data_IF_064105865072
#
_entry.id   IF_064105865072
#
_cell.length_a   1.000
_cell.length_b   1.000
_cell.length_c   1.000
_cell.angle_alpha   90.00
_cell.angle_beta   90.00
_cell.angle_gamma   90.00
#
_symmetry.space_group_name_H-M   'P 1'
#
loop_
_entity.id
_entity.type
_entity.pdbx_description
1 polymer ?
#
# COMPACT_ATOMS: atom_id res chain seq x y z
N UNK A 1 25.49 -0.89 -20.41
CA UNK A 1 26.25 -1.68 -20.31
C UNK A 1 27.15 -1.87 -19.08
N UNK A 2 27.60 -2.79 -18.55
CA UNK A 2 28.28 -3.11 -17.56
C UNK A 2 29.24 -2.32 -17.50
N UNK A 3 30.25 -2.25 -19.17
CA UNK A 3 31.20 -1.88 -19.27
C UNK A 3 31.24 0.23 -18.91
N UNK A 4 30.02 0.74 -19.37
CA UNK A 4 30.12 2.20 -19.35
C UNK A 4 29.94 2.17 -17.91
N UNK A 5 29.30 1.88 -16.90
CA UNK A 5 29.28 1.69 -15.53
C UNK A 5 30.46 1.65 -14.78
N UNK A 6 31.33 0.92 -15.21
CA UNK A 6 32.57 0.74 -14.74
C UNK A 6 33.55 1.86 -15.28
N UNK A 7 33.24 2.72 -16.16
CA UNK A 7 33.75 3.72 -16.83
C UNK A 7 33.52 4.49 -16.24
N UNK A 8 32.13 4.96 -16.01
CA UNK A 8 31.46 6.46 -15.37
C UNK A 8 31.82 6.23 -13.68
N UNK A 9 31.68 4.97 -13.11
CA UNK A 9 32.54 5.05 -11.28
C UNK A 9 33.53 4.76 -11.88
N UNK A 10 34.31 5.02 -12.27
CA UNK A 10 36.22 5.13 -12.32
C UNK A 10 36.70 3.66 -11.70
N UNK A 11 35.89 2.65 -11.97
CA UNK A 11 36.04 1.38 -10.91
C UNK A 11 36.78 0.48 -12.55
N UNK A 12 37.31 -1.26 -12.00
CA UNK A 12 37.53 -1.98 -13.16
C UNK A 12 36.09 -2.65 -12.86
N UNK A 13 36.20 -3.14 -14.25
CA UNK A 13 35.19 -4.11 -14.58
C UNK A 13 34.50 -5.24 -13.32
N UNK A 14 35.72 -6.25 -13.24
CA UNK A 14 35.93 -6.80 -12.71
C UNK A 14 34.98 -6.77 -10.93
N UNK A 15 35.18 -5.55 -10.67
CA UNK A 15 34.99 -5.24 -9.71
C UNK A 15 33.61 -4.52 -9.22
N UNK A 16 33.17 -4.11 -10.55
CA UNK A 16 31.67 -3.77 -11.20
C UNK A 16 30.53 -4.74 -11.13
N UNK A 17 30.65 -5.49 -11.72
CA UNK A 17 30.21 -6.55 -12.35
C UNK A 17 29.39 -7.76 -11.09
N UNK A 18 29.68 -8.15 -9.98
CA UNK A 18 29.89 -8.54 -8.61
C UNK A 18 28.41 -7.16 -7.96
N UNK A 19 28.82 -6.31 -7.85
CA UNK A 19 28.01 -5.08 -7.55
C UNK A 19 26.81 -4.85 -8.28
N UNK A 20 26.66 -5.04 -9.60
CA UNK A 20 25.53 -5.20 -10.58
C UNK A 20 24.53 -6.42 -10.20
N UNK A 21 25.24 -7.61 -9.97
CA UNK A 21 24.75 -8.92 -9.73
C UNK A 21 23.96 -8.69 -8.16
N UNK A 22 24.45 -7.87 -7.58
CA UNK A 22 24.06 -7.77 -5.90
C UNK A 22 23.12 -7.03 -6.17
N UNK A 23 22.93 -5.91 -6.76
CA UNK A 23 22.30 -4.61 -7.32
C UNK A 23 20.74 -5.72 -7.93
N UNK A 24 20.92 -6.38 -8.61
CA UNK A 24 20.10 -7.13 -9.55
C UNK A 24 19.42 -8.08 -8.74
N UNK A 25 19.95 -8.87 -7.51
CA UNK A 25 19.25 -9.54 -6.67
C UNK A 25 18.66 -9.07 -5.77
N UNK A 26 18.76 -8.01 -5.36
CA UNK A 26 18.41 -6.90 -5.19
C UNK A 26 16.64 -6.35 -5.75
N UNK A 27 16.80 -7.03 -6.76
CA UNK A 27 15.92 -5.95 -7.79
C UNK A 27 15.18 -4.82 -8.02
N UNK A 28 16.75 -3.78 -7.80
CA UNK A 28 16.72 -2.36 -8.18
C UNK A 28 17.70 -2.47 -9.86
N UNK A 29 18.23 -3.65 -10.20
CA UNK A 29 18.15 -3.92 -12.07
C UNK A 29 17.69 -4.90 -11.90
N UNK A 30 18.07 -5.11 -13.88
CA UNK A 30 18.00 -6.74 -14.33
C UNK A 30 19.53 -6.05 -14.86
N UNK A 31 19.84 -7.57 -15.34
CA UNK A 31 21.52 -7.56 -15.53
C UNK A 31 21.37 -8.93 -16.56
N UNK A 32 21.83 -8.81 -17.25
CA UNK A 32 21.67 -10.20 -18.69
C UNK A 32 23.49 -10.18 -18.92
N UNK A 33 23.76 -11.31 -18.09
CA UNK A 33 25.45 -11.88 -18.07
C UNK A 33 25.73 -11.95 -19.89
N UNK A 34 24.70 -12.73 -20.71
CA UNK A 34 25.23 -12.97 -21.84
C UNK A 34 25.53 -11.43 -22.54
N UNK A 35 24.99 -10.38 -22.71
CA UNK A 35 24.83 -9.51 -23.57
C UNK A 35 25.55 -7.99 -22.43
N UNK A 36 25.86 -8.48 -21.15
CA UNK A 36 26.49 -7.56 -19.99
C UNK A 36 25.35 -6.20 -20.23
N UNK A 37 23.66 -6.20 -20.29
CA UNK A 37 22.68 -5.28 -20.49
C UNK A 37 22.56 -5.12 -19.15
N UNK A 38 22.31 -4.11 -18.75
CA UNK A 38 21.77 -3.36 -17.00
C UNK A 38 20.75 -2.37 -17.74
N UNK A 39 19.45 -3.06 -16.89
CA UNK A 39 18.56 -1.99 -17.05
C UNK A 39 18.00 -1.05 -15.59
N UNK A 40 17.87 -0.10 -14.95
CA UNK A 40 16.88 0.23 -13.66
C UNK A 40 15.85 -0.35 -13.58
N UNK A 41 15.23 -0.38 -12.66
CA UNK A 41 14.14 -0.85 -12.25
C UNK A 41 13.29 0.32 -11.82
N UNK A 42 12.22 -0.11 -11.58
CA UNK A 42 11.37 0.89 -10.64
C UNK A 42 11.23 1.35 -9.30
N UNK A 43 11.56 0.17 -8.27
CA UNK A 43 12.26 0.17 -7.50
C UNK A 43 13.39 0.80 -7.09
N UNK A 44 14.41 0.96 -8.17
CA UNK A 44 15.71 1.55 -7.90
C UNK A 44 15.23 2.97 -7.76
N UNK A 45 14.30 3.34 -8.58
CA UNK A 45 13.61 4.90 -8.97
C UNK A 45 13.42 5.71 -7.45
N UNK A 46 12.28 4.24 -7.10
CA UNK A 46 11.72 4.57 -5.19
C UNK A 46 12.53 4.34 -4.26
N UNK A 47 13.50 3.88 -4.10
CA UNK A 47 14.90 3.65 -3.28
C UNK A 47 15.43 5.36 -3.30
N UNK A 48 15.57 5.80 -4.59
CA UNK A 48 16.20 7.10 -4.43
C UNK A 48 15.51 8.15 -4.03
N UNK A 49 14.48 8.02 -4.56
CA UNK A 49 13.24 8.87 -4.19
C UNK A 49 12.88 9.16 -2.43
N UNK A 50 12.87 7.81 -2.10
CA UNK A 50 12.62 7.77 -0.37
C UNK A 50 13.61 8.27 0.13
N UNK A 51 15.39 7.78 -0.40
CA UNK A 51 16.83 8.38 0.26
C UNK A 51 16.77 10.07 0.26
N UNK A 52 16.25 10.62 -0.73
CA UNK A 52 15.83 12.43 -1.16
C UNK A 52 14.90 12.77 -0.41
N UNK A 53 14.51 11.86 0.70
CA UNK A 53 13.16 12.40 1.02
C UNK A 53 11.79 13.08 0.41
N UNK A 54 11.82 12.43 -0.72
CA UNK A 54 10.72 12.65 -1.58
C UNK A 54 9.30 11.74 -1.76
N UNK A 55 9.55 10.94 -1.86
CA UNK A 55 8.87 9.53 -0.90
C UNK A 55 9.10 8.61 0.28
N UNK A 56 7.98 8.66 1.48
CA UNK A 56 8.39 7.48 2.34
C UNK A 56 7.93 6.47 1.72
N UNK A 57 8.55 5.42 3.09
CA UNK A 57 8.13 3.60 2.88
C UNK A 57 7.61 3.60 3.92
N UNK A 58 6.59 2.62 3.35
CA UNK A 58 6.29 2.02 4.88
C UNK A 58 6.26 0.01 4.46
N UNK A 59 6.35 -0.30 5.34
CA UNK A 59 5.87 -1.79 5.76
C UNK A 59 4.67 -2.14 5.98
N UNK A 60 3.63 -2.51 5.05
CA UNK A 60 2.58 -2.68 4.99
C UNK A 60 2.27 -4.91 5.62
N UNK A 61 1.59 -4.61 6.72
CA UNK A 61 1.62 -5.51 7.45
C UNK A 61 0.64 -6.71 6.74
N UNK A 62 0.54 -7.92 6.25
CA UNK A 62 -0.83 -8.73 6.28
C UNK A 62 -0.75 -9.87 6.97
N UNK A 63 -1.22 -9.91 7.83
CA UNK A 63 -1.34 -10.93 8.85
C UNK A 63 -2.93 -12.33 8.30
N UNK A 64 -2.99 -13.41 7.35
CA UNK A 64 -3.43 -14.11 7.31
C UNK A 64 -4.14 -15.28 8.32
N UNK A 65 -4.61 -15.56 8.67
CA UNK A 65 -5.06 -16.98 9.40
C UNK A 65 -5.97 -17.88 8.89
N UNK A 66 -5.95 -18.97 8.27
CA UNK A 66 -7.15 -19.83 7.46
C UNK A 66 -6.49 -21.58 7.70
N UNK A 67 -7.80 -22.11 7.83
CA UNK A 67 -7.72 -23.18 8.04
C UNK A 67 -7.11 -23.86 6.92
N UNK A 68 -7.18 -23.80 6.34
CA UNK A 68 -6.88 -24.23 4.63
C UNK A 68 -5.43 -23.56 3.79
N UNK A 69 -5.28 -23.55 2.72
CA UNK A 69 -4.41 -22.33 1.71
C UNK A 69 -4.37 -20.85 2.18
N UNK A 70 -3.24 -20.85 2.89
CA UNK A 70 -3.47 -19.34 3.18
C UNK A 70 -2.96 -18.16 1.95
N UNK A 71 -2.51 -19.04 1.05
CA UNK A 71 -2.06 -17.60 -0.30
C UNK A 71 -1.40 -18.74 -1.11
N UNK A 72 -2.01 -17.97 -2.55
CA UNK A 72 -2.04 -18.84 -3.70
C UNK A 72 -1.28 -17.63 -4.87
N UNK A 73 -0.28 -18.47 -5.72
CA UNK A 73 -0.14 -17.56 -7.00
C UNK A 73 -0.05 -17.61 -7.88
N UNK A 74 -0.46 -17.09 -8.86
CA UNK A 74 -1.10 -17.51 -10.31
C UNK A 74 0.53 -16.85 -10.96
N UNK A 75 1.23 -17.56 -11.17
CA UNK A 75 2.21 -17.55 -12.10
C UNK A 75 2.37 -16.94 -13.66
N UNK A 76 1.43 -16.57 -14.23
CA UNK A 76 1.09 -15.73 -15.46
C UNK A 76 0.95 -14.48 -15.30
N UNK A 77 0.49 -13.65 -14.13
CA UNK A 77 0.46 -12.45 -14.34
C UNK A 77 1.00 -12.20 -12.71
N UNK A 78 1.77 -13.02 -11.89
CA UNK A 78 2.05 -12.73 -10.39
C UNK A 78 1.13 -11.99 -9.43
N UNK A 79 -0.07 -12.63 -9.49
CA UNK A 79 -1.35 -11.93 -8.47
C UNK A 79 -1.22 -12.74 -7.03
N UNK A 80 -1.25 -12.34 -6.00
CA UNK A 80 -1.11 -13.35 -5.06
C UNK A 80 -2.42 -13.15 -4.19
N UNK A 81 -2.86 -14.23 -4.31
CA UNK A 81 -4.65 -14.02 -3.18
C UNK A 81 -4.01 -14.35 -2.03
N UNK A 82 -4.36 -13.83 -1.05
CA UNK A 82 -4.47 -14.51 0.05
C UNK A 82 -5.51 -13.93 0.99
N UNK A 83 -6.13 -15.70 1.21
CA UNK A 83 -6.91 -15.98 2.50
C UNK A 83 -6.76 -16.04 3.66
N UNK A 84 -8.03 -15.41 4.37
CA UNK A 84 -8.11 -15.42 6.23
C UNK A 84 -7.81 -14.03 6.90
N UNK A 85 -7.45 -12.76 5.77
CA UNK A 85 -7.24 -11.98 6.06
C UNK A 85 -8.46 -10.83 6.69
N UNK A 86 -8.59 -11.00 8.56
CA UNK A 86 -9.37 -10.00 8.97
C UNK A 86 -9.25 -8.52 8.57
N UNK A 87 -8.09 -7.79 8.99
CA UNK A 87 -7.86 -6.78 8.38
C UNK A 87 -6.70 -6.57 8.11
N UNK A 88 -6.36 -5.35 6.97
CA UNK A 88 -5.03 -4.79 7.20
C UNK A 88 -5.23 -2.80 7.53
N UNK A 89 -3.90 -3.01 8.80
CA UNK A 89 -3.70 -1.51 9.16
C UNK A 89 -2.72 -0.79 7.96
N UNK A 90 -3.31 0.37 7.81
CA UNK A 90 -2.65 1.23 6.36
C UNK A 90 -2.00 2.20 7.08
N UNK A 91 -2.77 2.89 8.06
CA UNK A 91 -2.10 4.24 8.92
C UNK A 91 -2.55 4.01 10.27
N UNK A 92 -1.72 3.75 11.47
CA UNK A 92 -2.26 4.07 12.68
C UNK A 92 -2.69 5.72 13.14
N UNK A 93 -1.75 6.30 12.84
CA UNK A 93 -1.35 8.04 13.12
C UNK A 93 -2.79 8.87 12.34
N UNK A 94 -3.36 8.48 10.72
CA UNK A 94 -4.86 8.44 10.35
C UNK A 94 -5.46 7.90 10.63
N UNK A 95 -6.08 6.66 11.01
CA UNK A 95 -6.67 5.71 11.74
C UNK A 95 -7.38 5.28 10.68
N UNK A 96 -6.70 4.70 9.24
CA UNK A 96 -6.91 4.26 8.11
C UNK A 96 -6.88 2.29 8.41
N UNK A 97 -7.87 1.79 8.07
CA UNK A 97 -7.79 0.35 8.38
C UNK A 97 -8.40 -0.45 6.93
N UNK A 98 -8.51 -1.39 6.99
CA UNK A 98 -9.40 -2.55 5.71
C UNK A 98 -9.66 -3.62 6.18
N UNK A 99 -10.71 -3.80 5.77
CA UNK A 99 -11.77 -5.07 6.80
C UNK A 99 -12.30 -5.81 5.38
N UNK A 100 -11.30 -6.39 4.29
CA UNK A 100 -11.81 -7.13 3.46
C UNK A 100 -12.99 -8.30 3.72
N UNK A 101 -14.06 -8.50 3.10
CA UNK A 101 -15.06 -8.85 2.43
C UNK A 101 -14.26 -10.54 2.31
N UNK A 102 -14.95 -11.49 2.62
CA UNK A 102 -14.73 -12.93 2.36
C UNK A 102 -13.15 -12.85 2.80
N UNK A 103 -12.51 -11.96 3.51
CA UNK A 103 -11.48 -11.92 4.08
C UNK A 103 -10.08 -12.57 2.83
N UNK A 104 -11.03 -11.85 2.19
CA UNK A 104 -9.36 -11.80 0.65
C UNK A 104 -8.77 -10.88 0.16
N UNK A 105 -7.74 -10.28 -0.20
CA UNK A 105 -6.78 -9.42 -0.90
C UNK A 105 -5.94 -10.60 -1.95
N UNK A 106 -6.17 -9.72 -2.84
CA UNK A 106 -5.37 -9.93 -4.13
C UNK A 106 -4.46 -8.94 -4.60
N UNK A 107 -2.71 -9.31 -4.12
CA UNK A 107 -1.81 -8.73 -4.06
C UNK A 107 -1.57 -8.49 -5.65
N UNK A 108 -1.04 -7.09 -6.21
CA UNK A 108 -0.36 -7.34 -7.41
C UNK A 108 0.95 -7.33 -7.53
N UNK A 109 1.77 -7.34 -8.74
CA UNK A 109 2.54 -6.87 -8.73
C UNK A 109 3.35 -5.49 -8.65
N UNK A 110 3.68 -4.62 -8.16
CA UNK A 110 4.07 -3.02 -7.59
C UNK A 110 3.82 -3.13 -6.29
N UNK A 111 3.31 -4.08 -5.56
CA UNK A 111 2.81 -3.68 -3.88
C UNK A 111 1.21 -3.28 -3.96
N UNK A 112 0.98 -3.21 -5.36
CA UNK A 112 -1.00 -2.79 -5.85
C UNK A 112 -1.49 -4.08 -4.80
N UNK A 113 -3.23 -3.47 -4.41
CA UNK A 113 -3.88 -4.87 -4.20
C UNK A 113 -5.04 -4.27 -4.09
N UNK A 114 -6.39 -5.48 -4.85
CA UNK A 114 -7.40 -5.14 -4.96
C UNK A 114 -7.97 -5.90 -3.95
N UNK A 115 -9.62 -5.38 -3.23
CA UNK A 115 -9.82 -6.39 -2.23
C UNK A 115 -11.79 -5.65 -2.67
N UNK A 116 -12.53 -6.25 -1.72
CA UNK A 116 -14.11 -5.56 -1.22
C UNK A 116 -14.20 -5.70 -0.06
N UNK A 117 -14.74 -5.11 0.46
CA UNK A 117 -15.65 -4.94 1.92
C UNK A 117 -15.65 -3.68 2.60
N UNK A 118 -14.67 -3.21 3.83
CA UNK A 118 -15.34 -1.94 4.70
C UNK A 118 -13.71 -1.01 4.59
N UNK A 119 -13.54 0.55 4.24
CA UNK A 119 -12.76 1.23 4.49
C UNK A 119 -13.05 1.78 5.51
N UNK A 120 -12.57 1.95 6.76
CA UNK A 120 -12.48 3.03 7.87
C UNK A 120 -11.36 4.26 7.77
N UNK A 121 -11.58 5.45 7.68
CA UNK A 121 -11.09 6.36 7.56
C UNK A 121 -11.35 7.53 8.65
N UNK A 122 -10.92 6.99 9.69
CA UNK A 122 -11.28 7.96 11.01
C UNK A 122 -13.09 7.68 11.84
N UNK A 123 -13.61 8.98 11.43
CA UNK A 123 -15.00 8.87 11.94
C UNK A 123 -15.68 8.55 10.30
N UNK A 124 -14.98 8.21 8.69
CA UNK A 124 -15.79 7.58 7.77
C UNK A 124 -15.79 6.07 7.71
N UNK A 125 -16.56 5.17 7.32
CA UNK A 125 -16.69 3.95 6.55
C UNK A 125 -17.52 3.64 5.70
N UNK A 126 -16.47 3.16 4.51
CA UNK A 126 -16.95 2.85 3.42
C UNK A 126 -17.16 1.37 3.03
N UNK A 127 -18.33 1.07 2.39
CA UNK A 127 -18.61 -0.41 2.44
C UNK A 127 -19.05 -0.56 0.83
N UNK A 128 -18.43 -1.77 0.29
CA UNK A 128 -18.39 -1.69 -1.61
C UNK A 128 -17.35 -2.99 -1.45
N UNK A 129 -17.66 -3.39 -2.74
CA UNK A 129 -17.28 -4.82 -3.25
C UNK A 129 -15.87 -4.68 -4.18
N UNK A 130 -15.72 -3.64 -4.63
CA UNK A 130 -14.50 -3.54 -5.18
C UNK A 130 -13.69 -1.97 -5.49
N UNK A 131 -12.57 -2.41 -4.47
CA UNK A 131 -11.40 -1.25 -4.42
C UNK A 131 -10.37 -1.76 -4.63
N UNK A 132 -9.38 -0.60 -5.24
CA UNK A 132 -8.25 -0.95 -5.64
C UNK A 132 -6.62 0.21 -4.56
N UNK A 133 -6.23 -0.44 -3.96
CA UNK A 133 -4.97 0.10 -3.25
C UNK A 133 -3.66 0.43 -4.03
N UNK A 134 -3.20 1.61 -4.14
CA UNK A 134 -2.52 1.98 -5.24
C UNK A 134 -0.77 2.41 -4.35
N UNK A 135 0.02 1.76 -4.07
CA UNK A 135 1.23 1.88 -2.85
C UNK A 135 2.29 3.14 -3.38
N UNK A 136 1.98 3.64 -4.68
CA UNK A 136 2.92 4.61 -4.81
C UNK A 136 2.89 5.70 -4.26
N UNK A 137 1.41 6.50 -4.70
CA UNK A 137 0.90 7.37 -4.48
C UNK A 137 -0.13 6.99 -2.97
N UNK A 138 -0.30 6.19 -2.68
CA UNK A 138 -0.70 5.76 -1.06
C UNK A 138 -1.70 5.95 -1.17
N UNK A 139 -2.86 6.08 -1.91
CA UNK A 139 -4.21 5.68 -2.55
C UNK A 139 -5.16 4.45 -2.24
N UNK A 140 -6.84 4.77 -1.92
CA UNK A 140 -7.29 3.35 -2.27
C UNK A 140 -8.53 4.05 -3.25
N UNK A 141 -9.16 3.85 -4.53
CA UNK A 141 -9.50 4.12 -5.53
C UNK A 141 -11.20 3.37 -4.39
N UNK A 142 -12.44 4.01 -4.76
CA UNK A 142 -13.60 3.98 -4.13
C UNK A 142 -14.48 3.59 -5.01
N UNK A 143 -14.50 2.37 -6.25
CA UNK A 143 -14.78 2.33 -7.56
C UNK A 143 -16.45 2.07 -7.14
N UNK A 144 -16.65 1.34 -6.20
CA UNK A 144 -17.90 0.32 -6.36
C UNK A 144 -18.26 0.95 -4.75
N UNK A 145 -18.60 1.92 -3.68
CA UNK A 145 -19.02 2.12 -2.86
C UNK A 145 -20.86 2.08 -2.71
N UNK A 146 -21.26 0.91 -2.04
CA UNK A 146 -22.44 1.01 -2.12
C UNK A 146 -23.24 1.75 -1.24
N UNK A 147 -22.53 2.21 0.39
CA UNK A 147 -22.80 2.64 1.27
C UNK A 147 -21.64 3.18 2.37
N UNK A 148 -21.77 4.67 2.36
CA UNK A 148 -20.70 5.62 3.45
C UNK A 148 -21.34 5.48 4.88
N UNK A 149 -21.01 4.97 5.68
CA UNK A 149 -21.11 5.74 7.40
C UNK A 149 -20.02 6.32 8.02
N UNK A 150 -20.92 7.09 9.24
CA UNK A 150 -20.29 8.72 9.22
C UNK A 150 -20.64 8.33 11.43
N UNK A 151 -19.86 8.27 11.94
CA UNK A 151 -19.82 8.77 13.08
C UNK A 151 -19.13 10.05 13.65
N UNK A 152 -20.39 10.44 14.73
CA UNK A 152 -20.10 11.87 14.81
C UNK A 152 -19.92 11.59 16.51
N UNK A 153 -19.58 12.79 17.47
CA UNK A 153 -19.58 12.75 18.56
C UNK A 153 -20.94 12.86 19.06
N UNK A 154 -21.26 12.63 20.14
CA UNK A 154 -22.73 12.56 20.74
C UNK A 154 -22.67 13.94 21.29
N UNK A 155 -24.13 14.41 21.48
CA UNK A 155 -24.21 15.37 21.62
C UNK A 155 -24.55 15.55 23.78
N UNK A 156 -25.18 14.63 24.46
CA UNK A 156 -24.72 13.63 25.55
C UNK A 156 -23.44 13.59 25.92
N UNK A 157 -23.24 13.88 27.02
CA UNK A 157 -22.14 13.39 27.54
C UNK A 157 -22.21 12.24 28.76
N UNK A 158 -21.62 11.20 29.22
CA UNK A 158 -21.93 10.36 30.03
C UNK A 158 -21.47 10.97 31.87
N UNK A 159 -22.02 10.02 32.36
CA UNK A 159 -21.47 10.45 33.44
C UNK A 159 -20.13 11.02 34.12
N UNK A 160 -19.20 10.88 33.11
CA UNK A 160 -17.82 11.34 33.70
C UNK A 160 -17.92 12.77 32.29
N UNK A 161 -18.55 13.34 31.58
CA UNK A 161 -18.62 14.48 31.23
C UNK A 161 -17.63 14.32 29.48
N UNK A 162 -17.84 12.83 29.17
CA UNK A 162 -16.88 12.56 27.87
C UNK A 162 -18.26 12.02 26.59
N UNK A 163 -17.59 12.65 25.51
CA UNK A 163 -18.86 12.25 24.44
C UNK A 163 -18.47 10.99 23.85
N UNK A 164 -19.41 10.64 23.46
CA UNK A 164 -19.27 8.82 22.87
C UNK A 164 -19.60 9.31 21.55
N UNK A 165 -18.93 8.15 20.79
CA UNK A 165 -19.48 8.29 18.95
C UNK A 165 -20.34 7.29 18.72
N UNK A 166 -21.35 8.30 17.80
CA UNK A 166 -22.73 7.89 17.51
C UNK A 166 -22.69 7.69 16.01
N UNK A 167 -23.30 6.52 15.50
CA UNK A 167 -23.40 6.59 14.32
C UNK A 167 -24.88 7.31 13.64
N UNK A 168 -24.22 8.61 12.68
CA UNK A 168 -25.17 9.49 11.74
C UNK A 168 -26.13 8.02 11.42
N UNK A 169 -27.53 8.83 11.29
CA UNK A 169 -28.35 7.91 10.42
C UNK A 169 -28.90 7.72 9.00
N UNK A 170 -28.11 8.73 8.44
CA UNK A 170 -28.23 9.35 7.11
C UNK A 170 -26.83 8.55 6.47
N UNK A 171 -27.47 7.63 5.49
CA UNK A 171 -26.45 7.04 4.83
C UNK A 171 -25.88 7.65 3.27
N UNK A 172 -25.00 7.99 2.70
CA UNK A 172 -24.31 8.09 1.44
C UNK A 172 -24.37 7.00 0.78
N UNK A 173 -24.81 7.17 -0.33
CA UNK A 173 -25.27 5.60 -0.80
C UNK A 173 -24.58 5.72 -2.51
N UNK A 174 -23.67 5.03 -2.93
CA UNK A 174 -23.42 5.40 -4.68
C UNK A 174 -22.58 6.00 -5.01
N UNK A 175 -21.20 6.21 -3.72
CA UNK A 175 -20.26 7.26 -4.00
C UNK A 175 -18.95 6.74 -4.86
N UNK A 176 -18.52 7.03 -5.30
CA UNK A 176 -17.10 6.89 -6.04
C UNK A 176 -16.34 8.16 -5.71
N UNK A 177 -14.85 7.54 -5.42
CA UNK A 177 -13.85 8.32 -5.76
C UNK A 177 -12.31 8.06 -5.09
N UNK A 178 -11.46 8.81 -4.55
CA UNK A 178 -10.22 8.39 -4.20
C UNK A 178 -10.29 8.47 -3.09
N UNK A 179 -9.59 8.04 -1.70
CA UNK A 179 -9.33 8.03 -0.98
C UNK A 179 -8.37 8.11 -0.52
N UNK A 180 -7.05 9.73 0.20
CA UNK A 180 -6.08 9.66 -0.43
C UNK A 180 -5.56 8.97 1.74
N UNK A 181 -5.11 8.09 2.31
CA UNK A 181 -4.24 7.57 3.13
C UNK A 181 -3.41 8.83 3.99
N UNK A 182 -2.31 8.91 3.05
CA UNK A 182 -1.47 9.96 3.79
C UNK A 182 -0.69 10.55 2.58
N UNK A 183 0.34 11.26 2.41
CA UNK A 183 1.01 12.05 1.80
C UNK A 183 1.81 10.73 0.75
N UNK A 184 2.36 11.00 -0.13
CA UNK A 184 3.44 9.88 -0.38
C UNK A 184 5.00 10.00 0.40
N UNK A 185 4.92 10.95 0.75
CA UNK A 185 6.40 11.41 1.37
C UNK A 185 6.29 11.01 2.82
N UNK A 186 4.55 10.57 3.44
CA UNK A 186 4.91 10.13 4.79
C UNK A 186 4.07 8.78 4.93
N UNK A 187 4.36 7.95 4.21
CA UNK A 187 3.47 7.18 3.98
C UNK A 187 3.81 6.24 5.90
N UNK A 188 4.95 6.33 6.25
CA UNK A 188 5.02 6.16 7.47
C UNK A 188 5.05 6.70 8.59
N UNK A 189 3.54 7.27 8.29
CA UNK A 189 2.97 7.87 9.53
C UNK A 189 3.74 9.40 10.63
N UNK A 190 4.74 9.24 10.24
CA UNK A 190 5.97 10.32 11.54
C UNK A 190 5.81 11.76 11.29
N UNK A 191 5.18 12.16 10.10
CA UNK A 191 4.63 13.32 10.44
C UNK A 191 2.92 13.96 10.13
N UNK A 192 2.31 14.97 10.94
CA UNK A 192 1.23 15.09 11.21
C UNK A 192 0.45 15.92 10.12
N UNK A 193 -0.02 15.22 9.38
CA UNK A 193 -0.57 15.36 8.03
C UNK A 193 -1.82 16.06 7.95
N UNK A 194 -2.49 16.44 7.19
CA UNK A 194 -4.25 16.50 7.14
C UNK A 194 -4.52 15.43 6.20
N UNK A 195 -4.69 14.18 7.06
CA UNK A 195 -5.17 13.19 6.25
C UNK A 195 -6.07 12.22 6.88
N UNK A 196 -6.85 11.33 6.59
CA UNK A 196 -7.06 10.88 5.50
C UNK A 196 -8.53 12.01 4.57
N UNK A 197 -7.90 12.24 2.99
CA UNK A 197 -8.75 12.88 2.37
C UNK A 197 -9.50 11.98 1.06
#
# INVERSE_FOLDING_TARGET
YAQEFAVYSRMQKEAVVPLIIDMANKGYLSYDPETEWVQTTPRLRQHILNSARKQDYDVLQINSNSDSVNATVNLLNYDLAIMGVARIVMSDSQDVKIFPSEKLVTVKKDRDFSFGGAVQAGKLTFYGKEYFFHYAPFIIDLLNVDSVSFMADSFDKDENGLTHLVRVKNVLEKVFGTLEIDAPSNKSGLQQEKYPQ
#
